data_IF_609391011811
#
_entry.id   IF_609391011811
#
_cell.length_a   1.000
_cell.length_b   1.000
_cell.length_c   1.000
_cell.angle_alpha   90.00
_cell.angle_beta   90.00
_cell.angle_gamma   90.00
#
_symmetry.space_group_name_H-M   'P 1'
#
loop_
_entity.id
_entity.type
_entity.pdbx_description
1 polymer ?
#
# COMPACT_ATOMS: atom_id res chain seq x y z
N UNK A 1 -7.37 -13.50 31.76
CA UNK A 1 -7.25 -12.73 30.42
C UNK A 1 -6.43 -13.63 29.42
N UNK A 2 -7.23 -14.24 28.23
CA UNK A 2 -6.76 -15.21 27.37
C UNK A 2 -5.93 -14.25 26.63
N UNK A 3 -4.54 -14.74 26.36
CA UNK A 3 -3.38 -14.06 26.29
C UNK A 3 -3.68 -13.72 24.53
N UNK A 4 -3.39 -12.13 24.25
CA UNK A 4 -3.42 -12.16 22.33
C UNK A 4 -2.79 -13.22 21.76
N UNK A 5 -3.06 -13.57 20.86
CA UNK A 5 -2.09 -14.58 19.89
C UNK A 5 -0.71 -13.47 19.33
N UNK A 6 0.27 -13.70 19.23
CA UNK A 6 1.26 -12.67 19.01
C UNK A 6 1.17 -12.96 17.26
N UNK A 7 0.90 -13.63 16.33
CA UNK A 7 0.35 -13.38 14.95
C UNK A 7 -0.55 -12.52 14.64
N UNK A 8 -1.61 -12.68 15.56
CA UNK A 8 -2.55 -11.58 15.66
C UNK A 8 -1.83 -10.04 15.51
N UNK A 9 -1.39 -9.69 16.17
CA UNK A 9 -0.97 -8.54 16.69
C UNK A 9 0.31 -7.82 15.08
N UNK A 10 0.87 -9.09 14.73
CA UNK A 10 1.77 -8.72 13.60
C UNK A 10 1.05 -8.57 12.43
N UNK A 11 -0.13 -9.17 11.90
CA UNK A 11 -0.73 -9.38 11.21
C UNK A 11 -1.81 -7.92 10.91
N UNK A 12 -2.31 -7.29 12.46
CA UNK A 12 -2.87 -6.23 12.29
C UNK A 12 -2.26 -4.72 12.05
N UNK A 13 -1.00 -5.29 12.43
CA UNK A 13 0.29 -4.05 12.10
C UNK A 13 0.52 -3.96 10.72
N UNK A 14 0.92 -5.08 10.32
CA UNK A 14 1.14 -5.42 8.78
C UNK A 14 -0.21 -4.90 8.09
N UNK A 15 -1.11 -4.99 8.55
CA UNK A 15 -2.41 -4.68 7.68
C UNK A 15 -2.59 -3.18 7.98
N UNK A 16 -2.38 -2.60 9.31
CA UNK A 16 -2.48 -1.34 9.37
C UNK A 16 -1.22 -0.52 8.78
N UNK A 17 0.03 -0.88 8.33
CA UNK A 17 0.96 -0.09 7.55
C UNK A 17 0.64 -0.15 6.26
N UNK A 18 -0.15 -1.34 5.72
CA UNK A 18 -0.45 -1.42 3.96
C UNK A 18 -1.69 -0.29 4.02
N UNK A 19 -2.36 -0.09 4.68
CA UNK A 19 -4.03 0.92 4.39
C UNK A 19 -3.26 2.34 5.12
N UNK A 20 -2.20 2.57 5.59
CA UNK A 20 -1.15 3.85 5.84
C UNK A 20 -1.29 4.13 4.59
N UNK A 21 -0.67 3.48 4.35
CA UNK A 21 0.38 3.50 2.92
C UNK A 21 -0.28 3.78 1.56
N UNK A 22 -1.25 3.50 1.75
CA UNK A 22 -2.72 3.28 0.63
C UNK A 22 -3.00 4.65 0.39
N UNK A 23 -3.62 5.26 1.51
CA UNK A 23 -3.97 6.49 2.34
C UNK A 23 -3.41 7.58 1.93
N UNK A 24 -1.48 7.47 2.14
CA UNK A 24 -0.27 8.32 1.91
C UNK A 24 -0.14 8.55 0.22
N UNK A 25 -0.60 8.01 -0.46
CA UNK A 25 -0.86 8.33 -1.70
C UNK A 25 -1.54 9.13 -2.46
N UNK A 26 -2.41 9.97 -1.53
CA UNK A 26 -2.90 11.33 -1.67
C UNK A 26 -2.33 12.02 -1.19
N UNK A 27 -1.03 12.22 -0.12
CA UNK A 27 -0.48 13.39 0.55
C UNK A 27 0.39 13.32 -0.30
N UNK A 28 0.94 14.63 -0.90
CA UNK A 28 2.03 14.86 -1.69
C UNK A 28 3.39 14.80 -0.71
N UNK A 29 3.65 14.95 0.55
CA UNK A 29 4.49 14.75 1.18
C UNK A 29 5.33 13.06 1.56
N UNK A 30 4.08 12.39 1.66
CA UNK A 30 4.23 10.83 1.50
C UNK A 30 3.79 9.91 0.38
N UNK A 31 3.86 10.38 -0.63
CA UNK A 31 3.12 9.75 -1.73
C UNK A 31 4.35 8.98 -2.33
N UNK A 32 5.57 9.68 -2.42
CA UNK A 32 6.53 9.14 -3.24
C UNK A 32 6.96 7.46 -2.28
N UNK A 33 7.11 8.25 -1.31
CA UNK A 33 7.71 6.35 -0.32
C UNK A 33 6.98 5.90 -0.58
N UNK A 34 5.46 6.12 -0.34
CA UNK A 34 4.14 5.21 -0.57
C UNK A 34 4.06 4.16 -1.91
N UNK A 35 4.68 4.72 -3.21
CA UNK A 35 4.66 4.52 -4.09
C UNK A 35 6.11 3.34 -4.29
N UNK A 36 7.35 3.73 -3.38
CA UNK A 36 8.34 2.69 -3.09
C UNK A 36 7.76 1.25 -2.52
N UNK A 37 7.02 1.76 -1.60
CA UNK A 37 6.55 0.90 -0.85
C UNK A 37 6.13 -0.29 -1.56
N UNK A 38 4.62 0.24 -2.14
CA UNK A 38 3.65 -0.58 -2.97
C UNK A 38 4.92 -1.42 -4.33
N UNK A 39 5.54 -0.30 -4.99
CA UNK A 39 6.72 -1.31 -6.03
C UNK A 39 7.83 -1.99 -5.11
N UNK A 40 7.83 -1.96 -3.97
CA UNK A 40 9.29 -2.60 -3.75
C UNK A 40 8.84 -4.07 -3.01
N UNK A 41 9.67 -4.96 -2.37
CA UNK A 41 9.48 -6.17 -2.19
C UNK A 41 8.73 -5.95 -0.66
N UNK A 42 8.84 -4.89 -0.02
CA UNK A 42 8.79 -4.23 1.44
C UNK A 42 7.18 -4.94 1.34
N UNK A 43 6.29 -4.24 0.63
CA UNK A 43 5.15 -4.78 -0.02
C UNK A 43 4.46 -6.61 -0.11
N UNK A 44 5.37 -7.03 -0.46
CA UNK A 44 5.32 -8.53 -0.32
C UNK A 44 5.48 -9.26 1.19
N UNK A 45 6.28 -8.82 1.60
CA UNK A 45 6.33 -9.02 2.74
C UNK A 45 5.38 -8.28 4.02
N UNK A 46 4.84 -7.48 3.89
CA UNK A 46 3.69 -6.58 4.78
C UNK A 46 2.84 -7.42 4.77
N UNK A 47 2.56 -7.64 3.04
CA UNK A 47 1.36 -8.74 2.67
C UNK A 47 1.29 -9.99 3.38
N UNK A 48 1.93 -10.80 3.05
CA UNK A 48 2.49 -12.01 3.63
C UNK A 48 2.20 -11.84 5.13
N UNK A 49 2.54 -10.75 5.67
CA UNK A 49 2.23 -10.96 7.35
C UNK A 49 1.17 -10.51 7.64
N UNK A 50 0.71 -9.60 6.69
CA UNK A 50 -1.18 -9.62 6.80
C UNK A 50 -2.20 -10.63 6.55
N UNK A 51 -1.09 -11.81 6.11
CA UNK A 51 -2.05 -13.06 5.62
C UNK A 51 -3.04 -12.99 4.32
N UNK A 52 -2.21 -11.88 3.66
CA UNK A 52 -2.39 -11.97 1.79
C UNK A 52 -1.71 -13.15 1.37
N UNK A 53 -2.38 -13.60 0.49
CA UNK A 53 -1.93 -14.51 -0.66
C UNK A 53 -1.42 -14.17 -1.70
N UNK A 54 -0.85 -14.80 -2.10
CA UNK A 54 -0.41 -13.98 -3.50
C UNK A 54 -0.93 -13.21 -5.07
N UNK A 55 -2.42 -14.13 -5.00
CA UNK A 55 -3.10 -13.61 -5.76
C UNK A 55 -3.57 -11.89 -5.05
N UNK A 56 -3.72 -12.16 -3.83
CA UNK A 56 -4.13 -10.35 -3.39
C UNK A 56 -3.36 -9.49 -3.48
N UNK A 57 -2.09 -9.86 -2.66
CA UNK A 57 -0.60 -8.94 -3.12
C UNK A 57 -0.61 -8.30 -4.85
N UNK A 58 -0.82 -9.27 -5.56
CA UNK A 58 -0.44 -9.32 -7.01
C UNK A 58 -1.98 -8.34 -7.16
N UNK A 59 -2.91 -8.41 -7.20
CA UNK A 59 -4.45 -7.65 -7.44
C UNK A 59 -3.95 -6.33 -6.74
N UNK A 60 -4.33 -5.80 -5.35
CA UNK A 60 -3.81 -4.61 -5.05
C UNK A 60 -2.32 -4.33 -5.67
N UNK A 61 -1.41 -4.76 -6.00
CA UNK A 61 -0.46 -4.34 -6.70
C UNK A 61 -0.61 -3.59 -8.23
N UNK A 62 -1.58 -4.26 -8.38
CA UNK A 62 -2.09 -3.61 -10.00
C UNK A 62 -3.15 -2.37 -9.87
N UNK A 63 -3.99 -2.57 -8.77
CA UNK A 63 -4.65 -1.24 -8.30
C UNK A 63 -4.02 -0.31 -7.98
N UNK A 64 -3.10 -0.42 -7.28
CA UNK A 64 -1.85 0.78 -6.85
C UNK A 64 -1.24 1.28 -7.71
N UNK A 65 -0.71 0.50 -9.01
CA UNK A 65 -0.42 1.14 -10.05
C UNK A 65 -1.60 1.92 -11.09
N UNK A 66 -2.72 1.35 -11.11
CA UNK A 66 -3.64 2.06 -12.17
C UNK A 66 -4.08 3.31 -11.15
N UNK A 67 -4.25 3.33 -9.74
CA UNK A 67 -4.19 5.08 -8.94
C UNK A 67 -3.35 5.64 -9.30
N UNK A 68 -1.68 5.15 -9.64
CA UNK A 68 -0.56 6.08 -9.56
C UNK A 68 -0.69 6.74 -11.15
N UNK A 69 -1.14 5.67 -12.20
CA UNK A 69 -1.15 6.04 -13.63
C UNK A 69 -1.90 7.39 -13.69
N UNK A 70 -2.96 7.08 -13.00
CA UNK A 70 -4.40 7.93 -13.16
C UNK A 70 -4.39 9.28 -12.89
N UNK A 71 -3.48 9.54 -11.65
CA UNK A 71 -3.39 10.77 -10.83
C UNK A 71 -1.96 11.06 -11.79
N UNK A 72 -1.17 10.65 -12.25
CA UNK A 72 0.28 11.11 -13.50
C UNK A 72 -0.47 12.18 -14.49
N UNK A 73 -1.71 11.33 -15.30
CA UNK A 73 -2.43 12.10 -16.27
C UNK A 73 -3.27 13.33 -15.73
N UNK A 74 -3.91 13.63 -14.08
CA UNK A 74 -4.78 14.70 -14.03
C UNK A 74 -3.21 15.92 -13.95
N UNK A 75 -2.30 15.47 -13.16
CA UNK A 75 -1.05 16.21 -12.54
C UNK A 75 -0.79 17.09 -14.26
N UNK A 76 -0.84 16.43 -15.12
CA UNK A 76 0.12 17.20 -16.64
C UNK A 76 -1.27 18.04 -16.90
N UNK A 77 -2.28 17.90 -16.84
CA UNK A 77 -3.43 18.39 -17.32
C UNK A 77 -3.67 19.51 -16.46
N UNK A 78 -3.40 19.68 -15.16
CA UNK A 78 -3.35 21.05 -14.46
C UNK A 78 -2.09 21.86 -14.94
N UNK A 79 -1.33 21.45 -15.52
CA UNK A 79 0.03 22.28 -16.58
C UNK A 79 -0.01 22.44 -17.38
N UNK A 80 -0.99 22.17 -18.30
CA UNK A 80 -1.56 22.82 -19.35
C UNK A 80 -2.54 23.82 -19.32
N UNK A 81 -3.14 24.66 -18.60
CA UNK A 81 -3.89 25.58 -18.39
C UNK A 81 -3.02 26.97 -17.64
#
# INVERSE_FOLDING_TARGET
MPQPDKNKHIMNLAEAVILQSLSDLWRRDERHDSIKFFKGEGFNAYGSLAGMGKKQIDRMRKFVNFIIDQQGTVRQREKLC
#
